data_IF_946202992351
#
_entry.id   IF_946202992351
#
_cell.length_a   1.000
_cell.length_b   1.000
_cell.length_c   1.000
_cell.angle_alpha   90.00
_cell.angle_beta   90.00
_cell.angle_gamma   90.00
#
_symmetry.space_group_name_H-M   'P 1'
#
loop_
_entity.id
_entity.type
_entity.pdbx_description
1 polymer ?
#
# COMPACT_ATOMS: atom_id res chain seq x y z
N UNK A 1 -17.43 1.37 -12.09
CA UNK A 1 -16.58 1.40 -10.90
C UNK A 1 -16.52 1.03 -9.77
N UNK A 2 -16.28 0.09 -8.91
CA UNK A 2 -16.42 -0.39 -7.85
C UNK A 2 -15.91 0.90 -6.86
N UNK A 3 -17.35 1.19 -5.88
CA UNK A 3 -17.08 2.16 -4.96
C UNK A 3 -16.19 1.71 -3.80
N UNK A 4 -15.26 1.00 -3.79
CA UNK A 4 -14.31 0.05 -2.98
C UNK A 4 -13.19 1.42 -3.16
N UNK A 5 -12.88 1.75 -1.86
CA UNK A 5 -11.39 2.50 -1.89
C UNK A 5 -10.54 2.24 -1.38
N UNK A 6 -9.51 2.93 -1.11
CA UNK A 6 -8.20 2.35 -0.37
C UNK A 6 -8.23 3.17 1.38
N UNK A 7 -9.45 4.06 1.19
CA UNK A 7 -9.68 4.48 2.56
C UNK A 7 -10.72 3.56 3.12
N UNK A 8 -11.74 2.65 2.87
CA UNK A 8 -12.19 1.83 3.24
C UNK A 8 -11.19 0.67 3.42
N UNK A 9 -10.69 0.41 2.44
CA UNK A 9 -9.51 -1.03 2.73
C UNK A 9 -8.77 -0.65 4.62
N UNK A 10 -8.19 0.46 4.56
CA UNK A 10 -7.51 0.98 5.61
C UNK A 10 -8.14 0.89 6.96
N UNK A 11 -9.25 1.58 6.88
CA UNK A 11 -10.67 0.89 7.86
C UNK A 11 -10.98 0.32 8.32
N UNK A 12 -10.68 -1.57 7.53
CA UNK A 12 -11.12 -2.45 7.64
C UNK A 12 -10.27 -3.26 7.95
N UNK A 13 -8.76 -2.85 7.75
CA UNK A 13 -7.34 -3.07 8.40
C UNK A 13 -7.31 -2.98 9.78
N UNK A 14 -7.84 -1.43 10.17
CA UNK A 14 -7.30 -1.34 10.94
C UNK A 14 -8.23 -2.00 12.03
N UNK A 15 -9.56 -2.14 12.19
CA UNK A 15 -10.36 -2.64 12.92
C UNK A 15 -10.31 -4.02 13.16
N UNK A 16 -9.68 -4.95 12.19
CA UNK A 16 -9.31 -6.05 12.07
C UNK A 16 -7.73 -6.32 12.95
N UNK A 17 -7.16 -4.93 12.99
CA UNK A 17 -5.57 -5.19 13.58
C UNK A 17 -5.82 -4.68 15.26
N UNK A 18 -7.26 -4.45 16.09
CA UNK A 18 -7.42 -4.25 17.19
C UNK A 18 -8.59 -5.70 17.97
N UNK A 19 -8.55 -6.73 16.84
CA UNK A 19 -9.62 -7.87 17.24
C UNK A 19 -8.16 -8.90 17.94
N UNK A 20 -8.63 -9.46 19.02
CA UNK A 20 -7.80 -10.54 19.79
C UNK A 20 -6.60 -11.31 18.39
N UNK A 21 -5.64 -11.38 18.41
CA UNK A 21 -4.77 -11.75 17.95
C UNK A 21 -5.01 -13.24 17.48
N UNK A 22 -5.23 -14.11 18.35
CA UNK A 22 -5.97 -15.53 18.21
C UNK A 22 -7.05 -15.47 17.33
N UNK A 23 -7.84 -14.75 16.96
CA UNK A 23 -9.00 -14.77 15.95
C UNK A 23 -9.22 -13.99 15.12
N UNK A 24 -8.43 -13.44 14.21
CA UNK A 24 -7.72 -12.73 13.38
C UNK A 24 -6.21 -12.89 12.61
N UNK A 25 -5.80 -12.62 11.55
CA UNK A 25 -5.17 -12.82 11.02
C UNK A 25 -4.39 -11.82 10.89
N UNK A 26 -4.96 -10.53 10.57
CA UNK A 26 -4.83 -8.95 10.52
C UNK A 26 -4.08 -8.62 11.90
N UNK A 27 -4.55 -9.22 12.88
CA UNK A 27 -4.34 -8.66 14.26
C UNK A 27 -2.87 -9.65 14.63
N UNK A 28 -2.70 -10.76 14.12
CA UNK A 28 -1.17 -11.46 14.33
C UNK A 28 -0.23 -10.56 13.26
N UNK A 29 -0.50 -10.00 12.30
CA UNK A 29 0.48 -8.94 11.43
C UNK A 29 0.74 -7.90 12.20
N UNK A 30 -0.16 -7.29 12.48
CA UNK A 30 -0.13 -6.19 13.23
C UNK A 30 0.49 -5.95 14.85
N UNK A 31 0.26 -7.03 15.40
CA UNK A 31 1.54 -7.13 16.57
C UNK A 31 2.54 -7.88 16.31
N UNK A 32 3.44 -8.28 15.08
CA UNK A 32 4.51 -8.00 14.68
C UNK A 32 5.08 -7.71 13.36
N UNK A 33 5.39 -6.37 13.44
CA UNK A 33 6.21 -6.03 12.29
C UNK A 33 6.75 -6.44 11.71
N UNK A 34 8.03 -7.35 11.87
CA UNK A 34 9.00 -8.19 11.22
C UNK A 34 7.87 -9.44 10.37
N UNK A 35 6.75 -9.90 11.11
CA UNK A 35 6.09 -10.47 10.12
C UNK A 35 5.64 -9.95 9.14
N UNK A 36 4.50 -8.79 9.16
CA UNK A 36 4.19 -8.14 8.37
C UNK A 36 5.06 -7.74 7.16
N UNK A 37 6.17 -7.23 7.58
CA UNK A 37 7.00 -6.86 6.46
C UNK A 37 7.69 -7.83 5.55
N UNK A 38 7.97 -9.15 6.01
CA UNK A 38 8.04 -10.42 5.43
C UNK A 38 6.98 -10.45 4.64
N UNK A 39 5.40 -10.79 4.92
CA UNK A 39 4.63 -11.39 3.95
C UNK A 39 4.59 -9.93 3.09
N UNK A 40 4.30 -8.59 3.57
CA UNK A 40 4.17 -7.34 2.19
C UNK A 40 5.44 -7.91 1.26
N UNK A 41 6.52 -8.05 1.72
CA UNK A 41 7.61 -8.34 0.74
C UNK A 41 7.77 -10.03 -0.36
N UNK A 42 6.77 -10.78 0.71
CA UNK A 42 6.41 -11.62 -0.28
C UNK A 42 5.45 -11.58 -1.31
N UNK A 43 4.36 -10.59 -1.18
CA UNK A 43 3.01 -10.40 -1.98
C UNK A 43 3.95 -9.47 -3.33
N UNK A 44 4.87 -8.64 -3.10
CA UNK A 44 5.34 -7.76 -3.94
C UNK A 44 6.40 -8.52 -4.71
N UNK A 45 6.94 -9.89 -4.34
CA UNK A 45 7.47 -10.16 -5.53
C UNK A 45 6.88 -10.90 -6.17
N UNK A 46 5.18 -11.73 -5.94
CA UNK A 46 4.53 -12.39 -6.60
C UNK A 46 4.07 -11.33 -7.46
N UNK A 47 3.54 -10.56 -7.24
CA UNK A 47 3.04 -9.76 -8.12
C UNK A 47 4.22 -8.76 -9.22
N UNK A 48 5.47 -8.95 -8.58
CA UNK A 48 6.49 -8.43 -10.11
C UNK A 48 6.54 -9.75 -11.08
N UNK A 49 6.27 -11.35 -10.31
CA UNK A 49 6.47 -12.25 -11.23
C UNK A 49 5.58 -12.29 -12.05
N UNK A 50 4.14 -12.26 -11.24
CA UNK A 50 2.81 -11.98 -12.12
C UNK A 50 2.77 -11.36 -13.61
N UNK A 51 3.24 -10.28 -13.52
CA UNK A 51 3.60 -8.78 -14.35
C UNK A 51 4.96 -9.74 -15.71
N UNK A 52 5.67 -10.29 -15.34
CA UNK A 52 7.18 -10.86 -16.07
C UNK A 52 6.44 -12.01 -16.68
N UNK A 53 4.91 -12.76 -16.13
CA UNK A 53 4.86 -13.96 -16.96
C UNK A 53 3.65 -13.33 -17.73
N UNK A 54 3.13 -12.03 -17.81
CA UNK A 54 2.04 -11.50 -18.62
C UNK A 54 0.69 -12.25 -18.13
N UNK A 55 0.52 -12.87 -16.93
CA UNK A 55 -0.83 -13.08 -16.17
C UNK A 55 -1.58 -12.25 -15.60
N UNK A 56 -2.61 -11.19 -16.39
CA UNK A 56 -3.45 -10.70 -15.61
C UNK A 56 -4.82 -10.68 -14.61
N UNK A 57 -5.07 -12.45 -14.17
CA UNK A 57 -5.74 -12.25 -13.55
C UNK A 57 -4.49 -12.60 -11.60
N UNK A 58 -3.57 -13.25 -12.04
CA UNK A 58 -2.55 -13.26 -11.14
C UNK A 58 -2.40 -11.98 -10.66
N UNK A 59 -2.01 -11.45 -11.64
CA UNK A 59 -1.00 -9.75 -11.07
C UNK A 59 -2.47 -8.81 -10.40
N UNK A 60 -3.77 -8.99 -10.73
CA UNK A 60 -4.84 -8.40 -10.41
C UNK A 60 -4.37 -9.24 -8.75
N UNK A 61 -4.80 -10.02 -8.56
CA UNK A 61 -4.77 -10.96 -7.21
C UNK A 61 -3.52 -10.31 -6.12
N UNK A 62 -2.21 -10.30 -6.90
CA UNK A 62 -1.46 -10.35 -6.16
C UNK A 62 -1.28 -8.81 -6.13
N UNK A 63 -1.43 -8.02 -6.93
CA UNK A 63 -2.17 -6.28 -6.79
C UNK A 63 -3.03 -6.03 -5.47
N UNK A 64 -3.79 -6.80 -5.06
CA UNK A 64 -5.17 -6.34 -3.85
C UNK A 64 -4.04 -7.13 -2.76
N UNK A 65 -3.26 -7.69 -2.69
CA UNK A 65 -2.59 -8.57 -1.38
C UNK A 65 -1.47 -8.08 -1.14
N UNK A 66 -0.71 -7.21 -2.27
CA UNK A 66 0.30 -6.08 -2.01
C UNK A 66 -0.26 -4.95 -1.10
N UNK A 67 -1.59 -4.44 -1.55
CA UNK A 67 -2.31 -3.16 -0.93
C UNK A 67 -2.30 -3.91 0.58
N UNK A 68 -3.32 -4.59 0.73
CA UNK A 68 -3.62 -5.23 1.98
C UNK A 68 -2.56 -5.24 3.21
N UNK A 69 -1.29 -5.87 2.65
CA UNK A 69 -0.15 -6.46 3.08
C UNK A 69 0.47 -5.04 3.90
N UNK A 70 0.43 -4.35 2.52
CA UNK A 70 0.88 -2.82 2.96
C UNK A 70 -0.28 -2.33 4.09
N UNK A 71 -1.06 -1.79 4.07
CA UNK A 71 -1.83 -1.48 5.22
C UNK A 71 -2.21 -1.90 6.42
N UNK A 72 -1.62 -3.20 6.73
CA UNK A 72 -1.27 -4.36 7.76
C UNK A 72 0.10 -3.90 8.15
N UNK A 73 0.82 -3.47 7.07
CA UNK A 73 2.65 -3.25 7.71
C UNK A 73 2.31 -1.47 8.32
N UNK A 74 1.62 -0.73 7.84
CA UNK A 74 1.54 0.76 8.16
C UNK A 74 1.03 0.76 9.50
N UNK A 75 -0.32 -0.21 9.76
CA UNK A 75 -0.79 -0.79 10.89
C UNK A 75 -0.18 -0.98 12.13
N UNK A 76 1.07 -1.57 11.86
CA UNK A 76 2.03 -2.37 12.94
C UNK A 76 3.07 -1.33 13.00
N UNK A 77 2.93 -0.45 12.18
CA UNK A 77 4.34 0.48 12.65
C UNK A 77 3.72 1.96 12.61
N UNK A 78 1.90 2.36 13.61
CA UNK A 78 1.51 3.26 13.76
C UNK A 78 1.41 4.53 12.71
N UNK A 79 1.58 3.94 11.37
CA UNK A 79 1.60 5.03 10.38
C UNK A 79 -0.15 5.16 9.61
N UNK A 80 0.18 5.79 9.28
CA UNK A 80 -1.79 5.97 8.81
C UNK A 80 -1.38 6.23 7.26
N UNK A 81 -2.43 5.44 6.70
CA UNK A 81 -2.73 6.03 5.24
C UNK A 81 -2.63 7.40 4.77
N UNK A 82 -3.51 8.41 5.52
CA UNK A 82 -3.70 9.35 5.19
C UNK A 82 -1.52 10.27 5.20
N UNK A 83 -1.24 9.84 5.69
CA UNK A 83 0.17 10.28 5.96
C UNK A 83 0.89 9.84 4.43
N UNK A 84 0.92 8.33 4.28
CA UNK A 84 1.52 8.14 2.63
C UNK A 84 0.84 8.81 1.66
N UNK A 85 -0.81 9.39 1.64
CA UNK A 85 -1.59 10.23 0.73
C UNK A 85 -0.79 11.43 0.35
N UNK A 86 -0.63 11.34 1.61
CA UNK A 86 -0.21 13.36 2.03
C UNK A 86 1.26 13.61 1.54
N UNK A 87 1.79 12.25 1.47
CA UNK A 87 3.85 12.11 0.61
C UNK A 87 3.76 11.82 -1.19
N UNK A 88 2.07 11.41 -1.74
CA UNK A 88 1.78 10.56 -2.72
C UNK A 88 1.46 12.27 -3.40
N UNK A 89 0.46 12.95 -2.64
CA UNK A 89 0.07 14.22 -3.32
C UNK A 89 1.41 15.56 -3.02
N UNK A 90 2.55 15.17 -2.20
CA UNK A 90 3.49 16.25 -2.25
C UNK A 90 4.39 15.82 -3.67
N UNK A 91 4.16 14.35 -4.09
CA UNK A 91 5.04 13.91 -4.98
C UNK A 91 4.70 14.40 -6.73
N UNK A 92 3.63 14.08 -6.72
CA UNK A 92 2.52 14.24 -7.88
C UNK A 92 2.06 15.84 -8.06
N UNK A 93 2.16 16.70 -7.54
CA UNK A 93 2.37 18.57 -7.35
C UNK A 93 3.42 18.74 -7.54
N UNK A 94 4.88 18.07 -7.20
CA UNK A 94 6.13 18.73 -8.26
C UNK A 94 6.13 18.62 -9.68
N UNK A 95 5.72 17.33 -9.55
CA UNK A 95 6.03 16.48 -11.09
C UNK A 95 5.61 17.15 -12.50
N UNK A 96 5.60 18.51 -12.56
CA UNK A 96 5.12 19.22 -13.96
C UNK A 96 5.01 20.84 -13.87
N UNK A 97 4.93 21.58 -12.53
CA UNK A 97 4.85 22.86 -12.90
C UNK A 97 5.97 23.17 -12.10
N UNK A 98 6.71 22.86 -11.31
CA UNK A 98 7.92 23.21 -10.57
C UNK A 98 8.63 22.96 -11.43
N UNK A 99 9.27 21.90 -12.31
CA UNK A 99 10.02 21.59 -13.30
C UNK A 99 10.37 22.70 -14.40
N UNK A 100 9.11 22.80 -14.74
CA UNK A 100 8.81 23.75 -16.02
C UNK A 100 9.30 25.42 -15.94
N UNK A 101 8.87 25.28 -14.48
CA UNK A 101 9.31 26.67 -13.87
C UNK A 101 10.48 27.20 -13.19
N UNK A 102 11.33 26.27 -12.88
CA UNK A 102 12.75 26.07 -12.67
C UNK A 102 13.79 26.29 -13.67
N UNK A 103 13.26 26.13 -15.41
CA UNK A 103 13.46 25.89 -16.73
C UNK A 103 13.28 27.33 -16.75
N UNK A 104 13.72 28.36 -16.56
CA UNK A 104 13.96 29.48 -17.37
C UNK A 104 13.33 30.03 -18.98
N UNK A 105 13.49 30.71 -19.33
CA UNK A 105 13.03 30.81 -20.71
C UNK A 105 14.31 30.37 -21.41
N UNK A 106 13.96 29.59 -22.25
CA UNK A 106 15.33 28.88 -23.39
C UNK A 106 15.98 30.18 -23.80
N UNK A 107 17.15 30.17 -23.64
CA UNK A 107 18.14 31.57 -24.38
C UNK A 107 18.77 31.06 -25.65
#
# INVERSE_FOLDING_TARGET
MSGFTLADLAVIVTARAEASPEESYTARLAADPARAAKKFGEEAVEAVIAAVENDPKALIAESADVLYHLMALLAARDVSLDAVMAELERRTAQSGLAEKASRGPAA
#
